data_IF_493915267631
#
_entry.id   IF_493915267631
#
_cell.length_a   1.000
_cell.length_b   1.000
_cell.length_c   1.000
_cell.angle_alpha   90.00
_cell.angle_beta   90.00
_cell.angle_gamma   90.00
#
_symmetry.space_group_name_H-M   'P 1'
#
loop_
_entity.id
_entity.type
_entity.pdbx_description
1 polymer ?
#
# COMPACT_ATOMS: atom_id res chain seq x y z
N UNK A 1 22.55 11.78 -13.40
CA UNK A 1 21.71 10.74 -11.95
C UNK A 1 22.08 9.83 -11.71
N UNK A 2 22.95 9.57 -11.04
CA UNK A 2 23.86 8.27 -10.16
C UNK A 2 22.77 7.32 -9.74
N UNK A 3 22.94 6.51 -10.19
CA UNK A 3 21.89 5.29 -10.34
C UNK A 3 22.46 4.33 -9.03
N UNK A 4 23.68 4.59 -7.83
CA UNK A 4 24.67 4.00 -7.24
C UNK A 4 23.63 3.44 -5.31
N UNK A 5 22.73 2.65 -5.53
CA UNK A 5 22.76 1.78 -4.52
C UNK A 5 22.46 0.72 -4.83
N UNK A 6 22.48 -0.39 -5.82
CA UNK A 6 22.17 -1.75 -6.37
C UNK A 6 23.27 -2.51 -5.87
N UNK A 7 24.42 -1.82 -6.44
CA UNK A 7 25.67 -2.64 -5.71
C UNK A 7 26.20 -2.82 -4.85
N UNK A 8 25.61 -2.79 -3.98
CA UNK A 8 26.37 -2.46 -2.52
C UNK A 8 25.80 -4.12 -1.80
N UNK A 9 24.78 -4.97 -2.34
CA UNK A 9 24.37 -5.83 -1.76
C UNK A 9 24.63 -7.07 -2.51
N UNK A 10 25.81 -7.17 -3.68
CA UNK A 10 26.70 -7.95 -4.50
C UNK A 10 27.74 -8.30 -3.92
N UNK A 11 28.14 -9.25 -3.62
CA UNK A 11 29.26 -10.50 -3.08
C UNK A 11 30.84 -9.78 -3.64
N UNK A 12 31.66 -9.85 -2.94
CA UNK A 12 32.99 -8.87 -4.21
C UNK A 12 33.23 -9.67 -5.25
N UNK A 13 33.25 -11.25 -5.11
CA UNK A 13 33.35 -11.74 -6.77
C UNK A 13 32.21 -11.67 -7.88
N UNK A 14 31.24 -11.52 -7.24
CA UNK A 14 30.32 -10.90 -8.38
C UNK A 14 30.62 -9.88 -8.79
N UNK A 15 30.89 -8.74 -8.27
CA UNK A 15 30.75 -7.48 -8.62
C UNK A 15 32.09 -7.60 -9.24
N UNK A 16 33.11 -8.27 -8.98
CA UNK A 16 34.83 -8.48 -10.37
C UNK A 16 34.56 -9.05 -11.49
N UNK A 17 33.32 -10.11 -11.26
CA UNK A 17 32.71 -10.94 -12.36
C UNK A 17 31.83 -9.44 -13.51
N UNK A 18 31.14 -9.03 -12.94
CA UNK A 18 30.53 -8.06 -13.30
C UNK A 18 31.24 -6.62 -14.48
N UNK A 19 31.74 -6.43 -14.10
CA UNK A 19 33.04 -5.16 -14.24
C UNK A 19 33.81 -5.81 -15.71
N UNK A 20 34.39 -7.08 -15.31
CA UNK A 20 34.77 -7.65 -17.04
C UNK A 20 34.42 -8.10 -17.64
N UNK A 21 32.97 -8.44 -17.07
CA UNK A 21 31.76 -8.47 -18.56
C UNK A 21 31.35 -7.44 -19.25
N UNK A 22 31.59 -6.42 -18.12
CA UNK A 22 30.82 -5.16 -19.36
C UNK A 22 32.08 -4.54 -19.65
N UNK A 23 33.45 -4.78 -19.38
CA UNK A 23 34.32 -4.38 -20.22
C UNK A 23 34.50 -5.07 -21.59
N UNK A 24 34.15 -6.56 -21.46
CA UNK A 24 34.18 -7.07 -22.82
C UNK A 24 32.94 -6.85 -23.67
N UNK A 25 32.18 -6.25 -23.10
CA UNK A 25 30.89 -6.18 -24.16
C UNK A 25 30.93 -4.26 -24.14
N UNK A 26 32.12 -3.99 -23.88
CA UNK A 26 31.89 -2.04 -23.96
C UNK A 26 30.76 -1.12 -23.58
N UNK A 27 30.42 -1.86 -22.22
CA UNK A 27 29.06 -1.22 -21.93
C UNK A 27 29.59 -0.78 -20.22
N UNK A 28 28.45 0.06 -20.04
CA UNK A 28 28.20 0.18 -18.16
C UNK A 28 28.03 -0.65 -17.31
N UNK A 29 28.61 -0.95 -16.75
CA UNK A 29 27.96 -1.73 -15.44
C UNK A 29 26.71 -1.57 -14.88
N UNK A 30 26.11 -0.34 -14.67
CA UNK A 30 25.18 0.30 -14.11
C UNK A 30 24.15 -0.57 -15.06
N UNK A 31 24.23 -0.78 -16.38
CA UNK A 31 22.69 -0.87 -17.47
C UNK A 31 23.23 -2.68 -17.89
N UNK A 32 24.27 -3.34 -17.88
CA UNK A 32 23.75 -4.59 -17.68
C UNK A 32 23.72 -5.01 -15.80
N UNK A 33 24.44 -4.52 -14.93
CA UNK A 33 23.74 -4.82 -13.50
C UNK A 33 22.34 -5.19 -13.69
N UNK A 34 21.72 -3.19 -14.10
CA UNK A 34 19.83 -3.28 -14.12
C UNK A 34 19.43 -4.50 -14.89
N UNK A 35 19.98 -4.97 -16.58
CA UNK A 35 19.41 -5.82 -16.97
C UNK A 35 19.12 -7.27 -16.29
N UNK A 36 20.45 -7.88 -16.12
CA UNK A 36 20.42 -9.07 -15.38
C UNK A 36 19.40 -8.87 -14.06
N UNK A 37 19.29 -8.19 -13.32
CA UNK A 37 18.30 -8.19 -11.91
C UNK A 37 17.05 -8.31 -12.91
N UNK A 38 16.42 -7.53 -13.57
CA UNK A 38 15.16 -7.61 -14.37
C UNK A 38 15.22 -9.26 -14.82
N UNK A 39 16.14 -9.73 -15.97
CA UNK A 39 15.71 -10.98 -16.32
C UNK A 39 15.60 -12.16 -14.98
N UNK A 40 16.88 -11.90 -13.99
CA UNK A 40 16.70 -12.83 -13.11
C UNK A 40 15.40 -12.84 -12.09
N UNK A 41 14.63 -11.59 -12.16
CA UNK A 41 13.50 -11.02 -11.96
C UNK A 41 12.63 -11.60 -12.36
N UNK A 42 12.43 -11.43 -13.70
CA UNK A 42 11.47 -11.88 -14.90
C UNK A 42 11.60 -14.02 -14.43
N UNK A 43 12.96 -14.52 -14.82
CA UNK A 43 12.92 -16.21 -14.57
C UNK A 43 12.36 -16.59 -12.94
N UNK A 44 12.29 -15.81 -11.32
CA UNK A 44 12.18 -15.94 -10.99
C UNK A 44 10.62 -16.12 -10.40
N UNK A 45 10.13 -15.23 -11.16
CA UNK A 45 8.54 -14.44 -10.86
C UNK A 45 7.56 -15.28 -12.49
N UNK A 46 8.34 -15.88 -13.22
CA UNK A 46 8.17 -16.77 -14.74
C UNK A 46 6.87 -17.56 -14.16
N UNK A 47 5.84 -17.54 -14.65
CA UNK A 47 4.70 -18.38 -15.02
C UNK A 47 5.26 -20.13 -14.71
N UNK A 48 4.44 -20.56 -14.50
CA UNK A 48 5.25 -22.26 -15.13
C UNK A 48 4.90 -22.52 -16.17
N UNK A 49 5.72 -23.42 -17.02
CA UNK A 49 5.57 -23.79 -18.05
C UNK A 49 4.19 -24.34 -18.62
N UNK A 50 3.00 -24.55 -17.41
CA UNK A 50 2.24 -24.60 -17.06
C UNK A 50 0.87 -23.68 -17.50
N UNK A 51 1.43 -23.18 -17.10
CA UNK A 51 0.01 -21.48 -16.52
C UNK A 51 -0.08 -21.13 -18.40
N UNK A 52 -1.72 -21.29 -18.43
CA UNK A 52 -2.58 -20.72 -19.41
C UNK A 52 -2.86 -19.22 -18.66
N UNK A 53 -2.74 -18.40 -19.22
CA UNK A 53 -3.31 -16.99 -19.51
C UNK A 53 -4.79 -17.14 -19.00
N UNK A 54 -5.39 -17.11 -18.11
CA UNK A 54 -7.12 -16.66 -18.14
C UNK A 54 -7.61 -16.28 -19.09
N UNK A 55 -8.38 -16.95 -20.51
CA UNK A 55 -8.77 -16.21 -21.52
C UNK A 55 -9.59 -15.19 -21.44
N UNK A 56 -8.55 -13.79 -22.30
CA UNK A 56 -9.23 -12.78 -22.07
C UNK A 56 -10.53 -12.29 -22.31
N UNK A 57 -11.79 -13.41 -22.31
CA UNK A 57 -12.83 -13.28 -22.59
C UNK A 57 -13.56 -13.43 -21.35
N UNK A 58 -14.08 -11.85 -20.58
CA UNK A 58 -14.36 -11.78 -19.59
C UNK A 58 -15.83 -12.99 -19.51
N UNK A 59 -16.07 -14.04 -18.67
CA UNK A 59 -16.89 -14.93 -18.94
C UNK A 59 -18.00 -13.78 -18.76
N UNK A 60 -19.17 -14.46 -19.61
CA UNK A 60 -20.58 -13.53 -19.68
C UNK A 60 -20.85 -13.67 -18.39
N UNK A 61 -20.77 -13.00 -17.20
CA UNK A 61 -21.25 -12.39 -16.51
C UNK A 61 -22.29 -12.28 -16.66
N UNK A 62 -23.70 -13.01 -16.23
CA UNK A 62 -24.68 -12.79 -16.65
C UNK A 62 -25.04 -11.74 -15.42
N UNK A 63 -24.85 -10.42 -15.17
CA UNK A 63 -24.91 -9.06 -15.07
C UNK A 63 -26.58 -9.19 -14.69
N UNK A 64 -27.20 -9.79 -13.54
CA UNK A 64 -28.29 -8.85 -13.38
C UNK A 64 -28.79 -7.96 -14.31
N UNK A 65 -30.07 -7.71 -14.86
CA UNK A 65 -30.33 -6.35 -15.11
C UNK A 65 -30.04 -5.45 -13.93
N UNK A 66 -29.56 -4.21 -13.87
CA UNK A 66 -29.35 -2.95 -12.94
C UNK A 66 -30.34 -2.96 -11.90
N UNK A 67 -31.55 -3.08 -12.19
CA UNK A 67 -32.64 -3.14 -11.55
C UNK A 67 -32.72 -4.24 -11.00
N UNK A 68 -31.92 -5.43 -10.31
CA UNK A 68 -32.19 -6.44 -9.00
C UNK A 68 -30.83 -6.44 -8.79
N UNK A 69 -30.04 -4.97 -8.60
CA UNK A 69 -29.10 -5.08 -7.29
C UNK A 69 -29.95 -5.29 -5.89
N UNK A 70 -29.64 -6.02 -5.13
CA UNK A 70 -30.00 -5.90 -3.38
C UNK A 70 -29.82 -4.88 -3.09
N UNK A 71 -31.11 -4.25 -2.41
CA UNK A 71 -30.95 -2.83 -1.68
C UNK A 71 -29.58 -2.94 -0.79
N UNK A 72 -29.00 -1.79 -0.93
CA UNK A 72 -27.56 -1.74 -0.41
C UNK A 72 -28.01 -1.35 0.96
N UNK A 73 -28.01 -2.70 2.10
CA UNK A 73 -27.76 -2.25 3.69
C UNK A 73 -27.05 -3.26 4.48
N UNK A 74 -25.94 -3.06 4.67
CA UNK A 74 -25.36 -3.00 5.42
C UNK A 74 -24.06 -1.88 5.45
N UNK A 75 -23.38 -1.02 4.87
CA UNK A 75 -22.28 -0.38 5.02
C UNK A 75 -22.81 1.13 5.24
N UNK A 76 -23.79 1.28 5.47
CA UNK A 76 -23.97 2.65 6.24
C UNK A 76 -24.02 2.27 7.55
N UNK A 77 -24.54 1.47 8.07
CA UNK A 77 -24.44 1.64 9.56
C UNK A 77 -23.39 0.89 10.26
N UNK A 78 -22.41 0.77 9.59
CA UNK A 78 -21.13 0.59 10.14
C UNK A 78 -20.25 1.80 9.93
N UNK A 79 -20.77 2.58 8.98
CA UNK A 79 -20.14 4.02 8.02
C UNK A 79 -20.44 5.46 9.85
N UNK A 80 -21.84 5.04 9.82
CA UNK A 80 -22.40 6.02 11.19
C UNK A 80 -21.81 5.57 12.35
N UNK A 81 -21.62 3.99 12.53
CA UNK A 81 -21.30 4.15 13.81
C UNK A 81 -19.53 4.34 13.95
N UNK A 82 -18.31 4.67 13.41
CA UNK A 82 -17.40 4.71 12.78
C UNK A 82 -16.97 6.49 13.01
N UNK A 83 -18.01 6.94 12.61
CA UNK A 83 -18.27 8.16 12.76
C UNK A 83 -18.54 9.28 14.23
N UNK A 84 -19.89 8.39 14.67
CA UNK A 84 -20.33 8.64 15.52
C UNK A 84 -18.78 8.36 16.76
N UNK A 85 -18.56 7.40 16.70
CA UNK A 85 -17.00 6.81 17.82
C UNK A 85 -15.96 7.44 17.05
N UNK A 86 -15.67 8.65 16.26
CA UNK A 86 -14.18 9.14 15.86
C UNK A 86 -15.20 10.67 16.61
N UNK A 87 -16.42 10.96 16.78
CA UNK A 87 -16.80 12.39 17.22
C UNK A 87 -16.52 12.37 18.35
N UNK A 88 -17.77 10.91 19.41
CA UNK A 88 -17.41 10.86 20.82
C UNK A 88 -15.61 10.88 21.42
N UNK A 89 -15.09 9.92 20.26
CA UNK A 89 -13.56 10.00 21.27
C UNK A 89 -12.85 11.31 21.15
N UNK A 90 -13.04 11.86 19.49
CA UNK A 90 -12.05 13.31 19.49
C UNK A 90 -13.04 14.63 20.16
N UNK A 91 -14.35 14.26 20.65
CA UNK A 91 -14.81 15.30 21.45
C UNK A 91 -14.20 16.07 22.81
N UNK A 92 -13.81 15.17 23.27
CA UNK A 92 -13.06 14.88 24.54
C UNK A 92 -11.61 16.03 24.18
N UNK A 93 -11.06 16.32 22.97
CA UNK A 93 -10.55 16.65 23.05
C UNK A 93 -8.80 16.20 21.76
N UNK A 94 -8.10 16.32 21.51
CA UNK A 94 -6.66 16.10 20.77
C UNK A 94 -6.32 14.85 20.89
N UNK A 95 -6.66 13.71 20.14
CA UNK A 95 -6.11 12.39 20.71
C UNK A 95 -4.96 11.93 19.09
N UNK A 96 -4.14 11.17 19.92
CA UNK A 96 -2.80 10.08 19.04
C UNK A 96 -3.68 9.53 18.17
N UNK A 97 -3.17 9.43 16.98
CA UNK A 97 -3.33 8.57 15.83
C UNK A 97 -3.16 6.98 16.10
N UNK A 98 -2.46 6.34 17.59
CA UNK A 98 -2.40 4.82 18.00
C UNK A 98 -3.51 4.60 18.89
N UNK A 99 -3.73 5.68 19.63
CA UNK A 99 -4.85 5.47 20.76
C UNK A 99 -5.84 5.28 20.00
N UNK A 100 -6.69 6.14 18.37
CA UNK A 100 -7.49 5.87 18.17
C UNK A 100 -7.72 4.94 17.53
N UNK A 101 -5.78 4.06 16.77
CA UNK A 101 -6.03 2.76 16.61
C UNK A 101 -6.88 1.98 17.40
N UNK A 102 -6.28 1.79 18.55
CA UNK A 102 -6.45 1.06 19.79
C UNK A 102 -7.86 1.20 20.15
N UNK A 103 -8.27 2.22 20.13
CA UNK A 103 -9.71 1.97 20.82
C UNK A 103 -10.82 1.80 19.79
N UNK A 104 -10.17 1.76 18.13
CA UNK A 104 -11.31 1.30 17.15
C UNK A 104 -11.08 -0.55 17.09
N UNK A 105 -9.94 -0.73 17.18
CA UNK A 105 -9.62 -2.00 17.66
C UNK A 105 -10.43 -2.70 18.56
N UNK A 106 -10.39 -1.75 19.87
CA UNK A 106 -11.14 -2.69 21.10
C UNK A 106 -12.90 -2.75 21.01
N UNK A 107 -13.50 -1.53 19.88
CA UNK A 107 -14.89 -1.11 19.58
C UNK A 107 -15.04 -2.46 18.00
N UNK A 108 -13.87 -3.01 17.70
CA UNK A 108 -14.39 -4.73 16.51
C UNK A 108 -14.64 -3.16 15.43
N UNK A 109 -14.18 -2.05 15.36
CA UNK A 109 -14.46 -1.16 13.77
C UNK A 109 -13.34 -1.40 12.87
N UNK A 110 -13.36 -1.46 11.86
CA UNK A 110 -12.60 -1.78 10.85
C UNK A 110 -11.59 -0.56 10.23
N UNK A 111 -10.31 -0.57 10.56
CA UNK A 111 -9.58 0.49 10.47
C UNK A 111 -9.72 1.43 9.18
N UNK A 112 -10.21 0.64 7.92
CA UNK A 112 -10.40 1.67 6.77
C UNK A 112 -11.97 2.60 7.14
N UNK A 113 -12.21 2.05 7.68
CA UNK A 113 -14.33 2.73 8.04
C UNK A 113 -13.83 3.87 9.05
N UNK A 114 -12.74 3.86 9.74
CA UNK A 114 -12.16 5.08 10.75
C UNK A 114 -11.46 5.97 9.88
N UNK A 115 -10.68 5.67 8.72
CA UNK A 115 -10.09 6.67 7.77
C UNK A 115 -10.90 7.17 7.00
N UNK A 116 -11.98 6.39 6.50
CA UNK A 116 -13.25 7.15 5.40
C UNK A 116 -14.03 8.25 6.68
N UNK A 117 -14.42 7.56 7.16
CA UNK A 117 -14.88 8.53 8.54
C UNK A 117 -14.21 10.12 8.51
N UNK A 118 -13.23 9.87 8.98
CA UNK A 118 -12.36 11.03 9.14
C UNK A 118 -11.44 11.72 8.17
N UNK A 119 -11.79 11.37 6.95
CA UNK A 119 -11.78 12.11 6.19
C UNK A 119 -13.32 12.81 5.71
N UNK A 120 -14.12 12.17 6.07
CA UNK A 120 -15.56 12.92 5.70
C UNK A 120 -15.77 13.96 6.78
N UNK A 121 -15.33 13.71 7.84
CA UNK A 121 -15.55 14.48 9.46
C UNK A 121 -14.08 15.83 9.05
N UNK A 122 -13.52 15.47 7.90
CA UNK A 122 -12.25 16.86 7.64
C UNK A 122 -11.19 16.46 9.18
N UNK A 123 -11.02 15.33 9.54
CA UNK A 123 -10.29 15.46 11.08
C UNK A 123 -9.03 16.47 10.56
N UNK A 124 -8.23 16.92 10.91
CA UNK A 124 -6.84 17.68 10.62
C UNK A 124 -5.90 16.53 11.46
N UNK A 125 -4.98 15.73 11.05
CA UNK A 125 -3.81 15.39 11.54
C UNK A 125 -2.99 16.12 11.41
N UNK A 126 -1.93 16.48 12.31
CA UNK A 126 -0.68 17.17 12.08
C UNK A 126 0.32 16.19 13.24
N UNK A 127 1.75 15.60 12.57
CA UNK A 127 2.53 15.25 12.90
C UNK A 127 3.00 15.99 14.07
N UNK A 128 3.47 16.09 15.83
CA UNK A 128 3.84 16.63 16.49
C UNK A 128 5.42 16.76 15.96
N UNK A 129 5.54 18.02 16.18
CA UNK A 129 7.59 18.45 16.26
C UNK A 129 8.46 17.32 16.83
N UNK A 130 8.93 16.59 16.01
CA UNK A 130 10.27 15.92 16.65
C UNK A 130 10.25 14.81 15.95
N UNK A 131 11.45 13.77 15.69
CA UNK A 131 11.83 12.51 15.13
C UNK A 131 10.94 11.53 15.18
N UNK A 132 10.28 11.44 16.10
CA UNK A 132 9.71 10.39 16.61
C UNK A 132 7.56 11.03 17.16
N UNK A 133 7.52 12.02 16.43
CA UNK A 133 5.87 12.64 16.52
C UNK A 133 5.28 11.64 16.06
N UNK A 134 4.45 12.06 17.08
CA UNK A 134 3.03 11.10 17.52
C UNK A 134 1.81 11.81 16.56
N UNK A 135 1.16 11.25 15.42
CA UNK A 135 0.34 11.68 14.85
C UNK A 135 -0.97 11.89 15.84
N UNK A 136 -1.32 13.50 15.88
CA UNK A 136 -2.93 13.92 16.30
C UNK A 136 -3.82 14.15 15.42
N UNK A 137 -4.78 13.85 16.11
CA UNK A 137 -6.18 14.04 14.96
C UNK A 137 -6.48 15.12 15.98
N UNK A 138 -7.38 15.77 15.70
CA UNK A 138 -8.13 17.06 15.79
C UNK A 138 -9.68 17.01 14.96
N UNK A 139 -10.78 17.36 15.51
CA UNK A 139 -11.95 18.02 14.48
C UNK A 139 -11.53 19.09 14.07
N UNK A 140 -12.45 19.30 12.97
CA UNK A 140 -12.44 20.45 12.74
C UNK A 140 -13.34 21.63 13.59
N UNK A 141 -12.91 22.68 14.47
CA UNK A 141 -13.66 23.63 15.00
C UNK A 141 -14.06 25.00 14.43
#
# INVERSE_FOLDING_TARGET
MSFTPCLVWVTPGVRQQLIEYASLQNEMVERIGGDLVCEALRARNAPPATWVPPSTEPPAFDYPDDDELPEVAPADRTRTVAEQFLLDLLAGGRRSGSEVRTQAGGAGIPWHAVNVAAQRLGVHKRKGDGYNGAWWWTLPG
#
